data_IF_128348832061
#
_entry.id   IF_128348832061
#
_cell.length_a   1.000
_cell.length_b   1.000
_cell.length_c   1.000
_cell.angle_alpha   90.00
_cell.angle_beta   90.00
_cell.angle_gamma   90.00
#
_symmetry.space_group_name_H-M   'P 1'
#
loop_
_entity.id
_entity.type
_entity.pdbx_description
1 polymer ?
#
# COMPACT_ATOMS: atom_id res chain seq x y z
N UNK A 1 -2.08 16.41 -16.79
CA UNK A 1 -3.13 15.37 -16.90
C UNK A 1 -4.59 15.53 -16.35
N UNK A 2 -5.46 15.58 -17.46
CA UNK A 2 -6.67 15.70 -16.99
C UNK A 2 -7.15 14.37 -15.88
N UNK A 3 -7.73 14.47 -14.82
CA UNK A 3 -8.22 13.55 -13.76
C UNK A 3 -9.06 12.80 -14.71
N UNK A 4 -8.76 11.27 -14.45
CA UNK A 4 -10.04 10.24 -15.79
C UNK A 4 -10.59 9.60 -14.25
N UNK A 5 -10.40 9.58 -13.10
CA UNK A 5 -10.97 9.17 -12.26
C UNK A 5 -12.54 9.93 -12.04
N UNK A 6 -12.97 8.53 -11.02
CA UNK A 6 -14.67 8.94 -10.52
C UNK A 6 -14.56 8.34 -8.48
N UNK A 7 -15.09 9.65 -8.26
CA UNK A 7 -14.94 9.49 -6.61
C UNK A 7 -16.34 8.78 -6.93
N UNK A 8 -16.36 7.98 -5.38
CA UNK A 8 -17.60 7.44 -5.05
C UNK A 8 -17.26 7.47 -3.20
N UNK A 9 -17.87 6.91 -2.50
CA UNK A 9 -17.71 6.74 -1.08
C UNK A 9 -18.54 5.03 -0.65
N UNK A 10 -17.91 4.53 -0.13
CA UNK A 10 -18.15 3.25 0.55
C UNK A 10 -18.73 3.55 2.10
N UNK A 11 -20.12 3.16 2.70
CA UNK A 11 -20.82 3.82 3.97
C UNK A 11 -20.54 2.11 4.67
N UNK A 12 -19.80 2.23 5.56
CA UNK A 12 -19.29 0.79 6.46
C UNK A 12 -20.11 1.15 7.52
N UNK A 13 -20.29 2.41 8.41
CA UNK A 13 -21.25 2.06 9.61
C UNK A 13 -21.43 3.95 9.65
N UNK A 14 -22.82 4.34 9.75
CA UNK A 14 -23.02 6.12 10.35
C UNK A 14 -22.00 6.50 10.88
N UNK A 15 -21.57 7.77 10.22
CA UNK A 15 -19.56 8.72 10.48
C UNK A 15 -18.82 7.73 10.69
N UNK A 16 -19.06 6.45 9.10
CA UNK A 16 -17.58 6.03 9.18
C UNK A 16 -17.76 5.85 7.25
N UNK A 17 -17.38 6.38 6.30
CA UNK A 17 -17.19 6.61 4.74
C UNK A 17 -15.95 6.31 5.06
N UNK A 18 -15.57 5.49 3.66
CA UNK A 18 -14.63 5.60 2.94
C UNK A 18 -14.53 6.32 1.60
N UNK A 19 -13.68 7.29 1.07
CA UNK A 19 -13.36 7.49 -0.45
C UNK A 19 -12.91 7.00 -1.32
N UNK A 20 -13.77 6.33 -2.20
CA UNK A 20 -12.87 5.45 -3.49
C UNK A 20 -13.19 6.19 -4.41
N UNK A 21 -11.84 5.33 -5.21
CA UNK A 21 -11.51 6.39 -6.30
C UNK A 21 -10.95 5.18 -7.52
N UNK A 22 -11.85 5.50 -8.89
CA UNK A 22 -11.59 4.20 -9.32
C UNK A 22 -11.46 4.90 -11.14
N UNK A 23 -10.56 3.92 -11.55
CA UNK A 23 -9.94 4.53 -13.01
C UNK A 23 -10.54 3.25 -13.76
N UNK A 24 -12.18 3.01 -14.51
CA UNK A 24 -11.85 2.16 -15.56
C UNK A 24 -11.57 2.28 -16.53
N UNK A 25 -11.63 0.93 -17.23
CA UNK A 25 -11.26 0.98 -18.95
C UNK A 25 -12.81 1.37 -19.32
N UNK A 26 -12.10 1.76 -20.85
CA UNK A 26 -12.90 2.83 -21.68
C UNK A 26 -13.89 1.07 -22.58
N UNK A 27 -12.65 -0.41 -22.40
CA UNK A 27 -13.58 -0.95 -22.31
C UNK A 27 -13.65 -2.01 -21.58
N UNK A 28 -14.25 -2.71 -20.79
CA UNK A 28 -14.43 -3.72 -19.60
C UNK A 28 -14.28 -4.94 -20.19
N UNK A 29 -15.10 -5.27 -21.55
CA UNK A 29 -14.47 -6.61 -22.11
C UNK A 29 -13.08 -7.41 -22.60
N UNK A 30 -11.64 -6.06 -22.33
CA UNK A 30 -10.71 -6.52 -22.54
C UNK A 30 -9.72 -6.52 -21.08
N UNK A 31 -10.84 -6.20 -19.84
CA UNK A 31 -10.18 -6.04 -18.60
C UNK A 31 -9.27 -7.49 -18.12
N UNK A 32 -7.96 -7.40 -18.11
CA UNK A 32 -7.61 -8.65 -17.68
C UNK A 32 -7.31 -8.73 -16.24
N UNK A 33 -7.40 -7.82 -15.10
CA UNK A 33 -7.66 -8.21 -14.20
C UNK A 33 -8.19 -6.96 -13.36
N UNK A 34 -8.43 -6.41 -12.37
CA UNK A 34 -8.99 -5.53 -10.96
C UNK A 34 -7.74 -5.67 -10.46
N UNK A 35 -7.15 -3.92 -10.05
CA UNK A 35 -5.72 -3.45 -9.25
C UNK A 35 -6.73 -2.90 -8.11
N UNK A 36 -6.34 -3.04 -6.59
CA UNK A 36 -7.23 -2.31 -5.59
C UNK A 36 -5.53 -2.12 -5.22
N UNK A 37 -5.53 -0.44 -5.41
CA UNK A 37 -4.26 0.37 -4.77
C UNK A 37 -4.46 0.82 -3.49
N UNK A 38 -3.71 0.39 -1.95
CA UNK A 38 -3.57 1.00 -1.00
C UNK A 38 -2.08 1.92 -1.20
N UNK A 39 -2.94 2.80 -0.87
CA UNK A 39 -1.51 4.30 -0.11
C UNK A 39 -0.77 4.19 1.08
N UNK A 40 0.09 4.66 0.72
CA UNK A 40 1.03 5.31 2.20
C UNK A 40 0.74 6.42 3.42
N UNK A 41 1.55 6.33 4.23
CA UNK A 41 0.98 7.03 5.48
C UNK A 41 1.41 8.56 5.14
N UNK A 42 0.01 9.46 5.25
CA UNK A 42 0.03 10.68 5.46
C UNK A 42 -0.29 11.09 3.81
N UNK A 43 -0.72 10.29 2.88
CA UNK A 43 -1.37 10.82 1.66
C UNK A 43 -2.40 10.06 1.30
N UNK A 44 -2.89 9.67 0.25
CA UNK A 44 -4.31 9.82 -0.28
C UNK A 44 -4.20 9.16 -1.47
N UNK A 45 -4.92 8.36 -2.12
CA UNK A 45 -5.61 7.54 -3.59
C UNK A 45 -5.29 8.54 -4.63
N UNK A 46 -5.65 9.69 -4.94
CA UNK A 46 -5.20 11.04 -5.73
C UNK A 46 -4.19 11.08 -6.40
N UNK A 47 -3.01 10.53 -5.48
CA UNK A 47 -1.61 10.38 -5.98
C UNK A 47 -0.85 9.72 -6.98
N UNK A 48 -1.94 8.51 -6.88
CA UNK A 48 -1.99 7.50 -7.82
C UNK A 48 -2.56 7.76 -9.52
N UNK A 49 -2.91 8.72 -9.48
CA UNK A 49 -3.54 8.67 -11.12
C UNK A 49 -2.23 8.17 -12.05
N UNK A 50 -1.36 9.19 -12.01
CA UNK A 50 -0.17 8.33 -13.27
C UNK A 50 -0.17 6.85 -12.82
N UNK A 51 -0.22 6.16 -11.84
CA UNK A 51 0.41 4.41 -11.73
C UNK A 51 -1.32 3.80 -12.54
N UNK A 52 -2.53 4.35 -11.83
CA UNK A 52 -3.40 4.26 -12.56
C UNK A 52 -3.16 4.21 -14.11
N UNK A 53 -3.31 5.30 -14.39
CA UNK A 53 -3.03 5.41 -16.01
C UNK A 53 -2.38 4.26 -16.56
N UNK A 54 -1.11 4.02 -16.11
CA UNK A 54 -0.28 3.05 -16.99
C UNK A 54 -1.03 1.86 -16.51
N UNK A 55 -1.42 1.68 -15.74
CA UNK A 55 -2.03 0.09 -15.45
C UNK A 55 -3.31 0.04 -16.25
N UNK A 56 -4.13 0.99 -16.53
CA UNK A 56 -5.12 0.99 -17.13
C UNK A 56 -4.48 0.65 -18.92
N UNK A 57 -3.37 1.46 -19.57
CA UNK A 57 -2.87 1.25 -20.79
C UNK A 57 -2.37 0.00 -21.39
N UNK A 58 -2.58 -1.45 -19.93
CA UNK A 58 -2.06 -2.54 -19.92
C UNK A 58 -3.01 -3.53 -20.20
N UNK A 59 -3.94 -2.71 -19.75
CA UNK A 59 -5.71 -3.61 -19.82
C UNK A 59 -6.02 -3.86 -17.85
N UNK A 60 -5.32 -2.94 -16.68
CA UNK A 60 -5.86 -3.54 -16.15
C UNK A 60 -6.85 -2.02 -15.18
N UNK A 61 -8.14 -2.63 -14.61
CA UNK A 61 -8.73 -1.61 -14.09
C UNK A 61 -8.39 -1.37 -12.81
N UNK A 62 -8.48 -0.39 -12.57
CA UNK A 62 -8.07 0.09 -11.24
C UNK A 62 -9.29 0.87 -10.21
N UNK A 63 -9.09 0.54 -8.73
CA UNK A 63 -9.31 1.21 -7.44
C UNK A 63 -8.64 1.35 -6.75
N UNK A 64 -8.84 2.11 -6.15
CA UNK A 64 -8.30 2.58 -4.72
C UNK A 64 -8.88 2.96 -3.77
N UNK A 65 -8.48 3.54 -2.33
CA UNK A 65 -9.10 4.31 -1.57
C UNK A 65 -8.13 4.90 -0.49
N UNK A 66 -9.07 5.93 0.48
CA UNK A 66 -8.57 7.05 1.19
C UNK A 66 -8.58 5.88 2.19
N UNK A 67 -7.14 5.68 3.18
CA UNK A 67 -7.63 5.08 4.53
C UNK A 67 -8.54 5.81 5.78
N UNK A 68 -8.79 4.86 6.14
CA UNK A 68 -9.34 6.39 7.61
C UNK A 68 -8.59 7.12 8.08
N UNK A 69 -8.26 8.33 8.14
CA UNK A 69 -8.43 9.49 8.72
C UNK A 69 -7.25 10.36 7.68
N UNK A 70 -7.18 9.77 6.33
CA UNK A 70 -6.59 10.38 5.57
C UNK A 70 -7.34 10.99 4.06
N UNK A 71 -6.63 11.67 3.13
CA UNK A 71 -7.70 12.32 1.97
C UNK A 71 -8.78 12.73 2.27
N UNK A 72 -10.00 11.97 1.58
CA UNK A 72 -11.67 12.50 1.33
C UNK A 72 -11.97 11.33 2.57
N UNK A 73 -11.44 10.30 2.82
CA UNK A 73 -12.38 9.18 3.67
C UNK A 73 -12.80 10.20 5.59
N UNK A 74 -13.29 9.50 5.96
CA UNK A 74 -13.77 10.20 7.08
C UNK A 74 -12.85 10.02 8.62
N UNK A 75 -12.85 10.60 9.67
CA UNK A 75 -11.49 10.62 10.49
C UNK A 75 -10.88 11.50 10.73
N UNK A 76 -9.65 11.85 11.80
CA UNK A 76 -8.99 12.50 12.05
C UNK A 76 -7.70 12.33 11.64
N UNK A 77 -6.83 13.38 11.20
CA UNK A 77 -5.54 12.93 10.03
C UNK A 77 -4.92 12.58 11.11
N UNK A 78 -4.52 10.80 10.16
CA UNK A 78 -3.78 10.11 11.26
C UNK A 78 -3.68 9.22 12.17
N UNK A 79 -4.69 9.36 12.48
CA UNK A 79 -6.24 8.36 13.31
C UNK A 79 -5.87 6.63 12.60
N UNK A 80 -6.10 5.72 13.88
CA UNK A 80 -6.91 4.25 13.99
C UNK A 80 -7.55 4.42 14.50
N UNK A 81 -9.07 3.78 14.68
CA UNK A 81 -10.29 3.61 15.71
C UNK A 81 -9.46 2.73 16.07
N UNK A 82 -9.26 1.62 16.16
CA UNK A 82 -9.05 0.25 17.17
C UNK A 82 -7.73 -0.41 16.32
N UNK A 83 -7.33 -1.45 16.83
CA UNK A 83 -6.23 -2.28 16.32
C UNK A 83 -6.10 -3.40 15.30
N UNK A 84 -7.84 -3.65 14.71
CA UNK A 84 -8.40 -4.21 13.81
C UNK A 84 -8.69 -3.11 12.53
N UNK A 85 -8.87 -1.98 12.85
CA UNK A 85 -10.11 -1.00 12.30
C UNK A 85 -9.15 -0.90 10.61
N UNK A 86 -8.34 -0.78 10.45
CA UNK A 86 -7.44 -0.54 8.82
C UNK A 86 -7.74 -1.72 8.20
N UNK A 87 -7.55 -3.27 8.87
CA UNK A 87 -7.49 -4.49 7.74
C UNK A 87 -9.11 -4.86 7.85
N UNK A 88 -10.09 -4.28 8.80
CA UNK A 88 -11.42 -4.02 8.36
C UNK A 88 -12.19 -3.26 6.82
N UNK A 89 -11.65 -2.54 7.32
CA UNK A 89 -11.48 -1.37 6.24
C UNK A 89 -11.54 -1.72 4.71
N UNK A 90 -10.13 -2.26 5.35
CA UNK A 90 -9.30 -3.46 3.62
C UNK A 90 -10.36 -4.29 3.59
N UNK A 91 -11.01 -5.28 4.07
CA UNK A 91 -11.76 -6.06 3.79
C UNK A 91 -13.51 -5.92 3.05
N UNK A 92 -13.78 -4.48 3.80
CA UNK A 92 -14.68 -4.35 3.07
C UNK A 92 -14.48 -3.95 1.84
N UNK A 93 -13.74 -2.91 1.30
CA UNK A 93 -13.07 -2.72 0.21
C UNK A 93 -12.75 -3.50 -0.96
N UNK A 94 -12.05 -4.29 -0.40
CA UNK A 94 -12.10 -5.98 -1.18
C UNK A 94 -13.47 -6.31 -1.22
N UNK A 95 -14.57 -6.47 -0.49
CA UNK A 95 -15.74 -7.09 -0.72
C UNK A 95 -16.37 -6.57 -1.47
N UNK A 96 -16.29 -5.46 -1.61
CA UNK A 96 -17.14 -4.31 -2.38
C UNK A 96 -16.30 -4.31 -3.67
N UNK A 97 -15.30 -4.46 -3.89
CA UNK A 97 -14.40 -4.52 -5.20
C UNK A 97 -14.74 -5.38 -6.07
N UNK A 98 -14.65 -7.10 -5.37
CA UNK A 98 -15.28 -7.78 -5.71
C UNK A 98 -16.68 -8.20 -6.19
N UNK A 99 -18.03 -7.69 -5.59
CA UNK A 99 -18.85 -7.60 -6.19
C UNK A 99 -19.06 -6.42 -7.14
N UNK A 100 -18.50 -5.86 -7.77
CA UNK A 100 -18.37 -5.36 -9.02
C UNK A 100 -17.70 -5.74 -9.78
N UNK A 101 -16.84 -6.74 -9.59
CA UNK A 101 -15.96 -7.40 -10.93
C UNK A 101 -17.03 -9.09 -11.06
N UNK A 102 -16.92 -8.96 -12.35
CA UNK A 102 -17.31 -10.03 -13.12
C UNK A 102 -16.88 -11.32 -12.32
N UNK A 103 -17.48 -12.50 -12.61
CA UNK A 103 -17.36 -14.07 -11.81
C UNK A 103 -15.83 -14.55 -12.56
N UNK A 104 -14.64 -14.67 -11.60
CA UNK A 104 -13.68 -15.29 -12.55
C UNK A 104 -12.53 -14.72 -12.25
N UNK A 105 -13.13 -12.93 -12.56
CA UNK A 105 -12.07 -11.87 -12.50
C UNK A 105 -10.96 -11.94 -11.63
N UNK A 106 -9.51 -12.13 -11.74
CA UNK A 106 -8.60 -11.89 -10.86
C UNK A 106 -8.44 -10.41 -10.28
N UNK A 107 -8.00 -10.57 -8.90
CA UNK A 107 -8.00 -9.07 -7.79
C UNK A 107 -6.43 -8.95 -7.40
N UNK A 108 -5.75 -8.26 -7.93
CA UNK A 108 -4.30 -7.71 -7.42
C UNK A 108 -4.26 -7.05 -6.58
N UNK A 109 -3.80 -7.43 -5.70
CA UNK A 109 -3.45 -5.81 -3.98
C UNK A 109 -1.96 -5.33 -4.76
N UNK A 110 -2.33 -4.27 -4.47
CA UNK A 110 -0.68 -3.21 -4.71
C UNK A 110 -1.16 -2.37 -3.37
N UNK A 111 0.10 -2.34 -2.28
CA UNK A 111 0.28 -1.41 -1.62
C UNK A 111 1.68 -1.00 -1.10
N UNK A 112 1.49 0.38 -1.27
CA UNK A 112 2.80 1.57 -0.92
C UNK A 112 3.17 1.71 0.53
N UNK A 113 4.08 1.59 0.92
CA UNK A 113 4.51 2.18 2.16
C UNK A 113 3.68 1.20 3.53
N UNK A 114 3.13 2.34 3.97
CA UNK A 114 2.15 2.18 4.88
C UNK A 114 1.10 0.69 4.56
N UNK A 115 0.67 1.10 3.07
CA UNK A 115 -0.42 0.68 2.49
C UNK A 115 0.10 -1.12 1.82
N UNK A 116 1.59 -0.83 1.64
CA UNK A 116 2.06 -2.20 1.65
C UNK A 116 2.23 -3.11 2.91
N UNK A 117 2.88 -2.54 3.83
CA UNK A 117 2.65 -3.41 4.95
C UNK A 117 1.03 -3.84 5.71
N UNK A 118 0.22 -2.60 5.44
CA UNK A 118 -1.43 -3.53 5.70
C UNK A 118 -1.69 -4.54 4.58
N UNK A 119 -1.15 -4.35 3.42
CA UNK A 119 -1.99 -5.30 2.53
C UNK A 119 -0.96 -6.97 2.61
N UNK A 120 0.18 -6.52 2.91
CA UNK A 120 1.13 -7.89 3.53
C UNK A 120 0.64 -8.87 4.65
N UNK A 121 0.07 -7.18 5.94
CA UNK A 121 -0.59 -8.11 6.64
C UNK A 121 -2.12 -8.81 6.51
N UNK A 122 -2.79 -8.18 5.53
CA UNK A 122 -3.93 -8.92 5.24
C UNK A 122 -3.97 -10.03 4.80
N UNK A 123 -2.75 -10.50 3.51
CA UNK A 123 -2.77 -11.10 3.03
C UNK A 123 -2.42 -12.19 3.91
N UNK A 124 -1.26 -12.48 4.66
CA UNK A 124 -0.88 -13.19 5.91
C UNK A 124 -1.78 -13.78 6.99
N UNK A 125 -2.84 -12.88 7.34
CA UNK A 125 -4.21 -13.76 7.78
C UNK A 125 -4.99 -14.14 7.29
N UNK A 126 -4.80 -13.85 5.39
CA UNK A 126 -5.76 -15.00 4.67
C UNK A 126 -7.37 -14.28 4.83
N UNK A 127 -7.36 -13.10 4.99
CA UNK A 127 -8.56 -12.33 5.59
C UNK A 127 -10.08 -12.21 4.18
N UNK A 128 -9.27 -12.19 2.96
CA UNK A 128 -10.07 -12.55 2.12
C UNK A 128 -8.77 -12.98 0.57
N UNK A 129 -9.85 -13.48 -0.28
CA UNK A 129 -8.58 -13.98 -1.58
C UNK A 129 -8.42 -13.18 -2.26
N UNK A 130 -6.95 -12.80 -2.32
CA UNK A 130 -6.15 -12.00 -3.17
C UNK A 130 -6.10 -13.18 -4.12
N UNK A 131 -5.74 -12.33 -5.34
CA UNK A 131 -5.14 -13.33 -6.59
C UNK A 131 -3.06 -13.78 -6.15
N UNK A 132 -3.26 -12.21 -6.26
CA UNK A 132 -1.74 -11.41 -6.59
C UNK A 132 -1.59 -10.30 -5.84
N UNK A 133 -0.65 -10.11 -5.26
CA UNK A 133 0.26 -8.97 -4.64
C UNK A 133 1.02 -8.03 -5.29
N UNK A 134 1.73 -6.85 -4.94
CA UNK A 134 2.40 -6.15 -4.96
C UNK A 134 2.85 -5.21 -4.04
N UNK A 135 3.97 -5.60 -3.38
CA UNK A 135 4.50 -4.68 -2.14
C UNK A 135 5.54 -3.52 -3.24
N UNK A 136 5.11 -2.32 -3.06
CA UNK A 136 6.29 -1.22 -3.25
C UNK A 136 6.78 -0.62 -1.52
N UNK A 137 7.86 -0.44 -1.85
CA UNK A 137 8.77 0.23 -0.83
C UNK A 137 7.96 -0.27 0.87
N UNK A 138 7.65 -1.70 1.02
CA UNK A 138 6.40 -1.72 2.51
C UNK A 138 7.82 -1.42 3.60
N UNK A 139 6.56 -0.89 4.41
CA UNK A 139 6.80 -0.65 5.70
C UNK A 139 6.82 -1.87 6.79
N UNK A 140 7.93 -2.67 6.30
CA UNK A 140 7.69 -3.95 7.37
C UNK A 140 8.52 -3.74 8.34
N UNK A 141 9.63 -2.57 8.26
CA UNK A 141 11.02 -2.45 9.42
C UNK A 141 10.65 -0.60 8.97
N UNK A 142 10.31 -0.13 10.19
CA UNK A 142 9.34 0.81 10.12
C UNK A 142 11.09 1.90 10.70
N UNK A 143 12.27 0.84 10.82
CA UNK A 143 13.72 1.25 11.43
C UNK A 143 13.64 2.42 12.34
N UNK A 144 12.69 1.78 13.47
CA UNK A 144 12.59 2.55 14.74
C UNK A 144 13.91 2.79 15.59
N UNK A 145 14.56 4.23 16.25
CA UNK A 145 15.49 3.93 17.40
C UNK A 145 14.91 3.98 18.49
N UNK A 146 15.57 3.33 19.31
CA UNK A 146 15.49 2.91 20.42
C UNK A 146 14.48 3.74 21.91
N UNK A 147 14.53 5.36 21.53
CA UNK A 147 13.56 5.97 22.23
C UNK A 147 12.39 5.94 21.50
N UNK A 148 12.11 5.76 20.31
CA UNK A 148 11.13 5.36 19.41
C UNK A 148 10.11 4.28 20.15
N UNK A 149 11.30 3.16 20.35
CA UNK A 149 10.75 1.62 20.77
C UNK A 149 10.36 1.43 21.82
N UNK A 150 10.65 2.41 23.03
CA UNK A 150 10.12 2.77 24.40
C UNK A 150 9.33 3.82 24.14
N UNK A 151 9.26 4.81 23.36
CA UNK A 151 7.72 5.85 23.35
C UNK A 151 6.00 4.76 23.06
N UNK A 152 6.75 3.48 21.69
CA UNK A 152 5.89 2.69 21.51
C UNK A 152 5.36 1.36 22.75
N UNK A 153 6.17 0.73 23.77
CA UNK A 153 5.96 0.46 24.11
C UNK A 153 4.79 0.84 25.71
N UNK A 154 4.86 2.16 25.70
CA UNK A 154 4.11 2.68 27.06
C UNK A 154 2.92 3.42 26.37
N UNK A 155 3.25 4.59 25.18
CA UNK A 155 2.48 5.52 24.89
C UNK A 155 1.16 5.12 24.15
N UNK A 156 0.96 4.01 23.37
CA UNK A 156 -0.51 3.45 23.41
C UNK A 156 -1.60 3.02 24.40
N UNK A 157 -0.52 2.70 25.76
CA UNK A 157 -1.69 2.02 26.64
C UNK A 157 -2.21 2.89 27.45
N UNK A 158 -1.30 4.20 27.47
CA UNK A 158 -2.06 5.40 28.02
C UNK A 158 -2.67 6.61 27.25
N UNK A 159 -2.21 7.14 25.97
CA UNK A 159 -3.00 7.56 24.95
C UNK A 159 -3.00 6.83 23.66
N UNK A 160 -3.74 6.71 23.27
CA UNK A 160 -4.07 5.31 22.35
C UNK A 160 -3.89 6.40 21.21
N UNK A 161 -5.09 7.46 21.03
CA UNK A 161 -5.16 8.24 19.78
C UNK A 161 -4.98 9.74 20.18
N UNK A 162 -3.44 9.90 20.68
CA UNK A 162 -2.37 11.32 20.83
C UNK A 162 -2.16 10.97 19.77
N UNK A 163 -1.92 12.45 18.99
CA UNK A 163 -1.21 12.47 17.56
C UNK A 163 -0.35 13.15 17.96
N UNK A 164 0.62 13.01 17.17
CA UNK A 164 2.13 13.46 16.95
C UNK A 164 2.43 14.12 15.76
N UNK A 165 3.28 14.62 15.16
CA UNK A 165 3.91 14.69 13.49
C UNK A 165 4.71 13.11 13.47
N UNK A 166 4.17 12.47 12.33
CA UNK A 166 4.93 11.35 11.38
C UNK A 166 6.59 11.06 11.79
N UNK A 167 7.46 12.51 11.42
CA UNK A 167 8.54 12.39 11.28
C UNK A 167 9.01 12.01 10.24
N UNK A 168 8.51 11.94 9.44
CA UNK A 168 8.70 11.58 7.67
C UNK A 168 9.44 12.56 6.98
N UNK A 169 10.64 12.66 7.04
CA UNK A 169 11.53 13.89 6.43
C UNK A 169 10.71 13.62 4.77
N UNK A 170 10.26 14.42 4.08
CA UNK A 170 9.61 14.26 2.63
C UNK A 170 10.59 14.47 1.80
N UNK A 171 12.00 15.38 2.01
CA UNK A 171 12.95 15.31 0.81
C UNK A 171 13.36 13.87 0.73
N UNK A 172 12.89 13.18 0.96
CA UNK A 172 13.33 11.33 0.76
C UNK A 172 12.28 10.49 -0.02
N UNK A 173 11.15 11.16 -0.25
CA UNK A 173 10.13 10.69 -0.70
C UNK A 173 10.87 10.52 -2.18
N UNK A 174 11.21 11.37 -3.06
CA UNK A 174 11.93 11.07 -4.16
C UNK A 174 12.80 12.10 -4.46
N UNK A 175 14.08 11.69 -5.61
CA UNK A 175 14.82 12.89 -6.08
C UNK A 175 14.61 13.89 -6.76
N UNK A 176 12.93 13.83 -7.07
CA UNK A 176 12.19 14.72 -8.20
C UNK A 176 12.00 15.81 -7.19
N UNK A 177 12.55 16.71 -7.16
CA UNK A 177 12.07 18.17 -6.68
C UNK A 177 10.72 18.08 -6.70
N UNK A 178 10.39 18.15 -7.77
CA UNK A 178 8.81 18.50 -8.07
C UNK A 178 8.03 17.64 -7.29
N UNK A 179 8.16 16.29 -7.32
CA UNK A 179 7.11 15.28 -6.35
C UNK A 179 7.45 16.12 -4.84
N UNK A 180 8.30 16.33 -4.24
CA UNK A 180 8.32 16.65 -3.24
C UNK A 180 7.77 17.75 -3.11
N UNK A 181 7.58 19.08 -3.83
CA UNK A 181 6.94 20.23 -3.94
C UNK A 181 5.39 20.38 -3.64
N UNK A 182 5.16 18.73 -4.79
CA UNK A 182 3.50 18.37 -4.87
C UNK A 182 2.58 17.91 -3.72
N UNK A 183 3.90 17.31 -3.38
CA UNK A 183 3.54 16.56 -1.84
C UNK A 183 3.07 17.21 -0.49
N UNK A 184 4.10 18.53 -0.55
CA UNK A 184 4.07 19.68 0.28
C UNK A 184 3.05 20.78 0.18
N UNK A 185 2.61 20.73 -0.82
CA UNK A 185 1.44 21.55 -1.69
C UNK A 185 0.16 20.97 -1.18
N UNK A 186 -0.22 19.69 -0.62
CA UNK A 186 -1.35 18.75 -1.38
C UNK A 186 -2.29 18.90 0.01
N UNK A 187 -3.36 19.55 0.04
CA UNK A 187 -4.19 19.86 1.25
C UNK A 187 -4.55 18.88 1.76
N UNK A 188 -4.65 17.49 1.21
CA UNK A 188 -5.11 16.17 1.29
C UNK A 188 -3.92 15.30 2.40
N UNK A 189 -2.68 15.77 2.06
CA UNK A 189 -1.49 15.33 3.03
C UNK A 189 -1.59 15.65 4.30
N UNK A 190 -0.82 15.01 4.85
CA UNK A 190 -0.38 15.59 6.48
C UNK A 190 0.37 14.44 7.32
N UNK A 191 0.78 15.40 8.12
CA UNK A 191 2.25 15.13 9.10
C UNK A 191 1.95 14.32 10.55
N UNK A 192 0.60 13.35 10.47
CA UNK A 192 -0.10 13.45 11.73
C UNK A 192 -0.14 11.67 11.47
N UNK A 193 0.50 10.95 12.96
CA UNK A 193 0.01 9.87 13.04
C UNK A 193 0.13 9.64 14.86
N UNK A 194 -1.36 8.45 15.00
CA UNK A 194 -1.39 8.46 16.31
C UNK A 194 -0.28 7.24 17.01
N UNK A 195 -0.86 7.18 18.61
CA UNK A 195 0.15 6.31 18.76
C UNK A 195 -0.35 4.73 18.66
N UNK A 196 -1.84 4.72 18.44
CA UNK A 196 -2.48 3.64 17.97
C UNK A 196 -1.57 3.13 16.60
N UNK A 197 -1.86 3.81 15.69
CA UNK A 197 -1.50 3.79 14.35
C UNK A 197 0.08 3.26 14.30
N UNK A 198 1.09 4.53 15.20
CA UNK A 198 2.32 3.64 15.08
C UNK A 198 2.90 2.38 15.23
N UNK A 199 1.98 1.89 16.91
CA UNK A 199 1.89 0.52 17.22
C UNK A 199 1.82 -0.39 16.14
N UNK A 200 0.43 -0.22 15.80
CA UNK A 200 0.17 -1.24 14.31
C UNK A 200 1.28 -1.56 13.30
N UNK A 201 1.95 0.02 12.98
CA UNK A 201 2.73 -0.21 11.70
C UNK A 201 3.48 -1.06 12.25
N UNK A 202 4.50 -1.18 14.15
CA UNK A 202 6.01 -1.80 14.02
C UNK A 202 5.46 -2.93 14.51
N UNK A 203 4.12 -3.58 14.81
CA UNK A 203 3.72 -5.03 15.60
C UNK A 203 3.64 -5.76 14.06
N UNK A 204 2.84 -4.91 12.92
CA UNK A 204 2.32 -6.04 11.66
C UNK A 204 3.09 -6.20 10.89
N UNK A 205 4.67 -5.33 11.12
CA UNK A 205 5.76 -5.74 9.76
C UNK A 205 6.42 -7.21 10.83
N UNK A 206 6.58 -7.12 12.50
CA UNK A 206 6.94 -8.38 12.67
C UNK A 206 5.96 -9.58 12.22
N UNK A 207 5.05 -9.35 12.55
CA UNK A 207 3.95 -10.05 12.32
C UNK A 207 3.88 -10.83 10.95
N UNK A 208 4.39 -9.94 9.75
CA UNK A 208 4.62 -10.41 8.62
C UNK A 208 5.68 -11.33 7.99
N UNK A 209 6.61 -10.75 8.94
CA UNK A 209 8.06 -11.72 8.81
C UNK A 209 7.96 -13.09 9.39
N UNK A 210 7.35 -13.03 10.67
CA UNK A 210 7.12 -14.02 11.23
C UNK A 210 6.45 -15.16 10.84
N UNK A 211 4.85 -15.07 9.98
CA UNK A 211 4.28 -15.77 8.81
C UNK A 211 4.78 -15.91 7.56
N UNK A 212 5.81 -15.14 7.12
CA UNK A 212 7.01 -14.82 6.11
C UNK A 212 6.84 -16.70 5.21
N UNK A 213 7.70 -17.66 6.21
CA UNK A 213 7.94 -19.02 5.80
C UNK A 213 6.47 -19.66 5.44
N UNK A 214 5.49 -19.18 5.59
CA UNK A 214 4.12 -19.77 5.31
C UNK A 214 3.35 -18.99 3.71
N UNK A 215 4.22 -18.64 3.55
CA UNK A 215 3.05 -17.36 2.47
C UNK A 215 3.00 -18.31 0.98
N UNK A 216 1.90 -18.06 0.87
CA UNK A 216 1.44 -18.85 -0.29
C UNK A 216 0.75 -17.65 -1.44
N UNK A 217 0.65 -16.52 -1.24
CA UNK A 217 0.09 -15.98 -2.50
C UNK A 217 1.27 -15.08 -3.36
N UNK A 218 1.30 -15.55 -4.47
CA UNK A 218 1.91 -14.80 -5.86
C UNK A 218 2.41 -13.76 -5.25
N UNK A 219 3.44 -12.87 -5.29
CA UNK A 219 4.03 -11.53 -4.93
C UNK A 219 4.74 -10.93 -5.66
N UNK A 220 5.21 -10.11 -5.98
CA UNK A 220 6.36 -8.93 -6.57
C UNK A 220 6.13 -7.97 -5.12
N UNK A 221 7.33 -7.57 -5.08
CA UNK A 221 8.12 -6.85 -4.29
C UNK A 221 9.04 -6.33 -5.20
N UNK A 222 8.17 -4.78 -4.85
CA UNK A 222 9.66 -3.59 -5.55
C UNK A 222 9.54 -2.78 -4.61
N UNK A 223 11.60 -2.80 -4.22
CA UNK A 223 11.91 -1.44 -3.09
C UNK A 223 12.73 -0.91 -3.75
N UNK A 224 13.03 0.46 -2.70
CA UNK A 224 13.97 1.26 -3.05
C UNK A 224 15.43 1.03 -1.98
N UNK A 225 16.35 0.87 -2.64
CA UNK A 225 17.96 0.53 -1.67
C UNK A 225 17.83 1.76 -1.01
N UNK A 226 17.90 2.86 -1.54
CA UNK A 226 18.21 3.88 -0.67
C UNK A 226 17.13 4.88 0.16
N UNK A 227 16.03 3.99 0.38
CA UNK A 227 15.48 4.14 1.23
C UNK A 227 15.24 4.82 2.44
N UNK A 228 15.12 6.31 2.85
CA UNK A 228 15.31 6.63 4.13
C UNK A 228 14.30 6.89 5.27
N UNK A 229 12.87 6.58 4.72
CA UNK A 229 11.39 6.74 5.69
C UNK A 229 11.24 5.59 6.02
N UNK A 230 11.26 4.45 5.18
CA UNK A 230 11.38 3.32 6.02
C UNK A 230 12.58 2.27 5.60
N UNK A 231 13.31 1.15 6.04
CA UNK A 231 14.38 0.62 6.19
C UNK A 231 14.08 -0.39 4.87
N UNK A 232 14.91 -0.23 4.44
CA UNK A 232 15.20 -1.45 3.49
C UNK A 232 15.29 -3.24 3.53
N UNK A 233 15.62 -2.95 5.04
CA UNK A 233 16.16 -4.05 5.50
C UNK A 233 14.97 -5.21 5.60
N UNK A 234 13.77 -5.01 6.36
CA UNK A 234 12.29 -5.14 6.51
C UNK A 234 12.10 -5.76 5.58
N UNK A 235 12.36 -5.40 3.91
CA UNK A 235 12.07 -5.82 2.54
C UNK A 235 13.60 -7.31 2.25
N UNK A 236 14.57 -7.03 2.75
CA UNK A 236 15.04 -8.18 2.78
C UNK A 236 15.11 -9.50 3.38
N UNK A 237 14.76 -8.85 4.64
CA UNK A 237 14.41 -9.92 5.26
C UNK A 237 13.08 -11.10 5.19
N UNK A 238 12.27 -10.14 4.71
CA UNK A 238 10.61 -10.55 4.63
C UNK A 238 11.04 -11.97 2.93
N UNK A 239 12.37 -11.69 2.36
CA UNK A 239 12.66 -12.48 0.71
C UNK A 239 13.76 -13.43 1.44
N UNK A 240 14.35 -13.22 2.68
CA UNK A 240 14.98 -14.15 2.97
C UNK A 240 14.08 -15.31 3.77
N UNK A 241 13.13 -15.19 4.14
CA UNK A 241 11.74 -16.10 4.83
C UNK A 241 11.54 -16.82 3.96
N UNK A 242 10.40 -15.71 3.03
CA UNK A 242 9.32 -16.14 2.56
C UNK A 242 9.67 -17.28 1.14
N UNK A 243 9.19 -18.32 0.48
CA UNK A 243 9.18 -19.54 -0.45
C UNK A 243 9.60 -18.62 -1.67
N UNK A 244 10.95 -18.48 -2.01
CA UNK A 244 11.26 -18.17 -3.41
C UNK A 244 10.30 -18.23 -4.59
N UNK A 245 9.41 -19.39 -4.60
CA UNK A 245 8.27 -19.86 -5.56
C UNK A 245 7.20 -18.96 -5.34
N UNK A 246 6.90 -18.04 -4.46
CA UNK A 246 5.65 -17.52 -4.24
C UNK A 246 6.26 -16.23 -4.18
N UNK A 247 7.86 -15.67 -4.21
CA UNK A 247 8.25 -13.98 -4.26
C UNK A 247 9.07 -13.79 -5.09
N UNK A 248 8.81 -13.09 -5.94
CA UNK A 248 9.58 -12.12 -6.95
C UNK A 248 10.16 -10.98 -6.37
N UNK A 249 11.17 -10.51 -6.65
CA UNK A 249 11.82 -8.99 -6.23
C UNK A 249 12.52 -8.55 -7.16
N UNK A 250 12.77 -7.30 -6.90
CA UNK A 250 13.45 -6.24 -7.33
C UNK A 250 14.04 -5.06 -6.99
N UNK A 251 14.90 -4.60 -6.19
CA UNK A 251 15.54 -3.71 -5.76
C UNK A 251 16.24 -2.57 -6.57
N UNK A 252 15.78 -1.62 -6.33
CA UNK A 252 15.96 -0.17 -7.05
C UNK A 252 16.78 0.45 -6.22
N UNK A 253 18.44 0.20 -6.02
CA UNK A 253 19.74 0.52 -5.27
C UNK A 253 19.67 1.99 -5.12
N UNK A 254 20.12 2.59 -6.47
CA UNK A 254 19.53 4.29 -6.19
C UNK A 254 18.24 5.31 -6.00
N UNK A 255 17.18 4.72 -6.51
CA UNK A 255 15.44 5.17 -5.90
C UNK A 255 15.16 5.47 -4.52
N UNK A 256 15.01 6.65 -4.06
CA UNK A 256 14.31 6.64 -3.05
C UNK A 256 12.92 6.40 -2.55
N UNK A 257 12.52 6.78 -1.47
CA UNK A 257 11.05 5.69 -0.78
C UNK A 257 9.74 5.19 -1.62
N UNK A 258 9.72 6.74 -2.91
CA UNK A 258 8.10 6.74 -3.98
C UNK A 258 8.59 6.19 -5.28
N UNK A 259 9.42 4.58 -5.30
CA UNK A 259 9.65 4.58 -6.31
C UNK A 259 8.81 4.44 -7.60
N UNK A 260 7.81 4.60 -7.72
CA UNK A 260 6.78 5.19 -8.79
C UNK A 260 6.75 6.30 -9.24
N UNK A 261 7.15 7.72 -8.10
CA UNK A 261 7.48 8.81 -8.22
C UNK A 261 8.62 9.45 -8.61
N UNK A 262 9.74 8.32 -9.00
CA UNK A 262 11.23 8.82 -9.14
C UNK A 262 10.98 9.25 -11.12
N UNK A 263 11.93 10.19 -10.85
CA UNK A 263 12.58 10.24 -12.86
C UNK A 263 12.83 9.59 -13.25
N UNK A 264 13.16 7.68 -12.60
CA UNK A 264 13.67 7.37 -13.26
C UNK A 264 12.66 5.63 -12.75
N UNK A 265 11.93 6.38 -12.72
CA UNK A 265 10.67 4.68 -12.83
C UNK A 265 10.50 4.54 -13.79
N UNK A 266 11.14 4.63 -14.78
CA UNK A 266 10.52 3.55 -16.27
C UNK A 266 10.78 1.89 -16.01
N UNK A 267 12.22 1.54 -14.89
CA UNK A 267 12.59 0.28 -14.93
C UNK A 267 11.43 -0.09 -13.63
N UNK A 268 11.00 0.83 -12.62
CA UNK A 268 9.87 0.02 -11.87
C UNK A 268 8.46 -0.53 -12.75
N UNK A 269 8.31 0.08 -13.49
CA UNK A 269 7.05 0.06 -14.29
C UNK A 269 7.27 -0.78 -15.01
N UNK A 270 8.36 -1.12 -15.83
CA UNK A 270 8.62 -2.19 -16.79
C UNK A 270 8.45 -3.34 -16.19
N UNK A 271 9.38 -3.46 -14.56
CA UNK A 271 8.91 -4.73 -13.60
C UNK A 271 7.72 -5.54 -13.39
N UNK A 272 6.75 -4.40 -12.75
CA UNK A 272 5.57 -4.33 -12.97
C UNK A 272 4.44 -5.36 -13.94
N UNK A 273 4.99 -4.30 -15.10
CA UNK A 273 4.44 -4.47 -16.12
C UNK A 273 4.86 -6.41 -16.55
N UNK A 274 6.08 -6.64 -16.37
CA UNK A 274 6.56 -7.76 -17.21
C UNK A 274 5.67 -8.70 -16.41
N UNK A 275 5.79 -8.55 -14.80
CA UNK A 275 5.00 -9.73 -13.58
C UNK A 275 4.00 -9.79 -14.12
N UNK A 276 3.14 -8.45 -13.97
CA UNK A 276 1.23 -8.62 -14.38
C UNK A 276 1.38 -9.36 -15.24
N UNK A 277 1.85 -9.30 -16.43
CA UNK A 277 1.77 -10.03 -18.00
C UNK A 277 2.04 -11.75 -17.77
N UNK A 278 2.64 -12.21 -16.98
CA UNK A 278 3.84 -13.15 -17.44
C UNK A 278 3.76 -14.13 -16.44
N UNK A 279 4.15 -13.34 -15.34
CA UNK A 279 4.57 -14.00 -13.81
C UNK A 279 3.43 -14.67 -12.19
N UNK A 280 2.55 -14.11 -12.20
CA UNK A 280 1.80 -14.72 -11.33
C UNK A 280 0.85 -15.96 -11.47
N UNK A 281 0.98 -16.04 -13.09
CA UNK A 281 -0.73 -16.98 -13.25
C UNK A 281 -0.01 -18.20 -13.28
N UNK A 282 1.28 -19.22 -13.49
CA UNK A 282 1.94 -19.52 -13.34
C UNK A 282 2.29 -20.14 -11.83
N UNK A 283 2.52 -19.05 -11.26
CA UNK A 283 2.92 -19.38 -10.20
C UNK A 283 1.93 -19.69 -8.93
N UNK A 284 0.64 -19.42 -9.24
CA UNK A 284 -0.46 -19.62 -8.77
C UNK A 284 -1.08 -21.26 -9.24
N UNK A 285 -0.81 -21.84 -10.12
CA UNK A 285 -0.50 -23.52 -10.84
C UNK A 285 0.25 -24.41 -10.33
N UNK A 286 0.97 -23.93 -9.62
CA UNK A 286 2.00 -24.99 -9.10
C UNK A 286 2.27 -25.22 -7.53
N UNK A 287 1.43 -24.14 -6.68
CA UNK A 287 1.11 -24.24 -5.39
C UNK A 287 -0.23 -25.01 -5.17
#
# INVERSE_FOLDING_TARGET
MTDTSTLSKLNLAPGLQLALRDWPLADATAMRAQVLIVHGLGEHSGRYEHVAQQLNSWGYAVRSFDLWGHGLSDGERGSMRDEHALLDDLAAVVDQTRKAMAPGQSLVLLGHSLGGLLAARFVSLRMRPIDALVLSSPALDPGLNAFQKLLLATLPGIAPNLRVGNGLQVKYLSHDPAVVAAYQADPLVHDRISARLALFIAQAGREVLATAPQWSTPTLLLFAGQDKLVSPQGSRDFLKLAPGAMVQSLCFEALFHEIFNEAEAGGVFAALQQWLQVGWADLAATG
#
